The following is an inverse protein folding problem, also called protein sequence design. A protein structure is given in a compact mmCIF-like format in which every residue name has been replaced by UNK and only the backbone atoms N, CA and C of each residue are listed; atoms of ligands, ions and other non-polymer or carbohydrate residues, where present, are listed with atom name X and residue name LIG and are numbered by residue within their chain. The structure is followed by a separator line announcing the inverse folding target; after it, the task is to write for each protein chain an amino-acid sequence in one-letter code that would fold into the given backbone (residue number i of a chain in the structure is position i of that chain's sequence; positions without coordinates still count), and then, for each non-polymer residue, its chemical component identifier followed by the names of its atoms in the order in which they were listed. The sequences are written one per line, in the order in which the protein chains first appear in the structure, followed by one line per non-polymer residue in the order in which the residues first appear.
data_IF_898621541655
#
_entry.id   IF_898621541655
#
_cell.length_a   1.000
_cell.length_b   1.000
_cell.length_c   1.000
_cell.angle_alpha   90.00
_cell.angle_beta   90.00
_cell.angle_gamma   90.00
#
_symmetry.space_group_name_H-M   'P 1'
#
loop_
_entity.id
_entity.type
_entity.pdbx_description
1 polymer ?
#
# COMPACT_ATOMS: atom_id res chain seq x y z
N UNK A 1 -22.68 -17.85 -15.45
CA UNK A 1 -22.93 -19.04 -14.58
C UNK A 1 -22.07 -19.20 -13.63
N UNK A 2 -21.04 -19.62 -14.53
CA UNK A 2 -19.83 -20.17 -13.58
C UNK A 2 -19.49 -19.76 -12.22
N UNK A 3 -19.34 -18.18 -13.18
CA UNK A 3 -18.21 -17.20 -12.31
C UNK A 3 -19.08 -16.92 -10.54
N UNK A 4 -20.37 -16.61 -10.63
CA UNK A 4 -20.76 -16.41 -9.87
C UNK A 4 -20.94 -17.68 -8.34
N UNK A 5 -20.92 -18.97 -8.78
CA UNK A 5 -20.82 -19.81 -7.73
C UNK A 5 -19.16 -20.14 -7.20
N UNK A 6 -18.51 -19.81 -7.76
CA UNK A 6 -16.47 -19.51 -7.15
C UNK A 6 -16.55 -18.63 -6.46
N UNK A 7 -16.95 -17.24 -6.01
CA UNK A 7 -16.94 -16.36 -5.35
C UNK A 7 -18.00 -16.34 -4.17
N UNK A 8 -19.19 -17.09 -4.02
CA UNK A 8 -20.27 -17.49 -2.97
C UNK A 8 -19.45 -17.26 -1.22
N UNK A 9 -19.03 -18.53 -1.80
CA UNK A 9 -18.05 -18.39 -0.02
C UNK A 9 -16.86 -17.90 0.09
N UNK A 10 -16.07 -17.20 -0.70
CA UNK A 10 -15.59 -15.97 -0.55
C UNK A 10 -15.99 -14.74 0.02
N UNK A 11 -16.64 -14.20 -0.76
CA UNK A 11 -17.53 -13.23 -0.66
C UNK A 11 -18.53 -12.96 0.52
N UNK A 12 -19.14 -14.07 1.20
CA UNK A 12 -19.71 -14.39 2.12
C UNK A 12 -18.66 -14.06 3.19
N UNK A 13 -17.49 -14.94 3.44
CA UNK A 13 -16.65 -15.14 4.56
C UNK A 13 -16.01 -13.58 4.09
N UNK A 14 -15.96 -12.94 3.36
CA UNK A 14 -15.24 -11.66 3.27
C UNK A 14 -15.89 -10.41 3.90
N UNK A 15 -17.16 -10.23 3.62
CA UNK A 15 -18.24 -9.29 4.43
C UNK A 15 -18.51 -9.74 5.93
N UNK A 16 -18.52 -11.16 6.71
CA UNK A 16 -18.11 -11.14 7.88
C UNK A 16 -16.98 -10.94 7.99
N UNK A 17 -15.93 -10.60 7.70
CA UNK A 17 -14.65 -10.26 8.03
C UNK A 17 -14.54 -8.59 7.90
N UNK A 18 -15.24 -8.06 7.07
CA UNK A 18 -15.51 -6.40 6.92
C UNK A 18 -16.18 -5.80 8.10
N UNK A 19 -17.52 -6.72 8.59
CA UNK A 19 -17.97 -5.90 9.49
C UNK A 19 -17.46 -6.53 10.95
N UNK A 20 -16.02 -6.57 11.20
CA UNK A 20 -15.78 -6.80 12.17
C UNK A 20 -14.53 -5.46 11.92
N UNK A 21 -14.45 -4.61 11.15
CA UNK A 21 -13.45 -3.59 10.83
C UNK A 21 -14.08 -2.45 11.81
N UNK A 22 -13.26 -1.21 12.48
CA UNK A 22 -13.58 -0.67 13.03
C UNK A 22 -14.72 0.44 13.03
N UNK A 23 -15.50 0.59 13.54
CA UNK A 23 -16.32 1.64 13.23
C UNK A 23 -15.96 2.88 13.88
N UNK A 24 -16.68 4.19 13.32
CA UNK A 24 -16.57 5.34 13.51
C UNK A 24 -16.13 5.94 15.14
N UNK A 25 -17.01 5.26 15.93
CA UNK A 25 -17.31 5.46 17.14
C UNK A 25 -15.98 4.64 17.99
N UNK A 26 -15.47 3.37 17.03
CA UNK A 26 -14.12 2.84 17.75
C UNK A 26 -12.79 3.86 17.10
N UNK A 27 -13.03 4.51 16.06
CA UNK A 27 -11.91 5.25 15.77
C UNK A 27 -11.78 6.58 17.09
N UNK A 28 -13.19 6.89 17.39
CA UNK A 28 -13.05 8.47 18.42
C UNK A 28 -12.87 7.69 19.78
N UNK A 29 -13.22 6.60 20.11
CA UNK A 29 -12.57 6.50 21.36
C UNK A 29 -10.84 6.05 21.57
N UNK A 30 -11.05 5.40 20.11
CA UNK A 30 -9.01 4.74 20.36
C UNK A 30 -8.14 6.88 20.11
N UNK A 31 -9.11 7.60 19.79
CA UNK A 31 -8.19 8.97 19.64
C UNK A 31 -8.32 9.20 21.14
N UNK A 32 -8.90 9.18 21.82
CA UNK A 32 -9.66 10.03 23.10
C UNK A 32 -8.98 9.42 24.13
N UNK A 33 -8.51 7.85 24.03
CA UNK A 33 -7.70 7.41 25.13
C UNK A 33 -6.57 7.76 25.61
N UNK A 34 -6.44 7.88 26.89
CA UNK A 34 -4.83 9.14 27.36
C UNK A 34 -3.77 8.50 27.30
N UNK A 35 -3.51 7.31 27.06
CA UNK A 35 -2.09 6.69 26.58
C UNK A 35 -2.27 5.72 25.70
N UNK A 36 -1.19 5.21 25.11
CA UNK A 36 -0.85 4.48 24.09
C UNK A 36 -1.70 2.96 24.45
N UNK A 37 -1.13 2.95 26.22
CA UNK A 37 -1.18 1.73 27.02
C UNK A 37 -2.65 1.40 26.93
N UNK A 38 -3.92 2.42 27.66
CA UNK A 38 -4.96 2.61 26.77
C UNK A 38 -5.60 1.95 25.46
N UNK A 39 -5.23 3.01 24.48
CA UNK A 39 -5.33 2.75 23.18
C UNK A 39 -5.55 0.84 22.76
N UNK A 40 -4.25 0.52 23.55
CA UNK A 40 -3.20 -0.92 23.30
C UNK A 40 -4.31 -1.73 23.84
N UNK A 41 -5.07 -1.50 25.10
CA UNK A 41 -6.11 -2.52 26.01
C UNK A 41 -7.17 -2.02 25.16
N UNK A 42 -7.89 -1.00 24.65
CA UNK A 42 -9.05 -1.11 23.66
C UNK A 42 -9.19 -1.89 22.91
N UNK A 43 -7.81 -2.03 22.18
CA UNK A 43 -8.01 -2.54 20.54
C UNK A 43 -7.53 -4.18 21.51
N UNK A 44 -7.49 -4.56 22.30
CA UNK A 44 -7.46 -5.92 22.51
C UNK A 44 -8.95 -6.18 22.99
N UNK A 45 -9.55 -5.79 24.18
CA UNK A 45 -10.30 -6.13 24.34
C UNK A 45 -11.97 -5.47 24.13
N UNK A 46 -11.94 -4.52 23.13
CA UNK A 46 -13.07 -4.33 22.23
C UNK A 46 -13.01 -4.29 20.81
N UNK A 47 -11.82 -5.00 20.32
CA UNK A 47 -11.50 -5.45 18.82
C UNK A 47 -11.34 -6.88 18.31
N UNK A 48 -11.34 -6.71 16.64
CA UNK A 48 -11.22 -8.06 16.43
C UNK A 48 -9.04 -8.43 16.42
N UNK A 49 -8.70 -7.55 16.68
CA UNK A 49 -7.15 -6.91 17.35
C UNK A 49 -7.20 -7.68 18.25
N UNK A 50 -7.58 -8.01 19.79
CA UNK A 50 -7.61 -8.98 20.81
C UNK A 50 -6.40 -10.25 20.73
N UNK A 51 -6.77 -10.90 19.80
CA UNK A 51 -5.73 -12.10 19.28
C UNK A 51 -4.72 -11.95 19.00
N UNK A 52 -4.46 -10.77 18.24
CA UNK A 52 -3.21 -10.21 17.92
C UNK A 52 -2.17 -9.97 18.34
N UNK A 53 -3.17 -8.99 19.31
CA UNK A 53 -1.66 -8.17 20.31
C UNK A 53 -1.52 -8.30 21.60
N UNK A 54 -2.37 -10.04 22.04
CA UNK A 54 -2.40 -10.41 23.42
C UNK A 54 -1.07 -10.47 23.84
N UNK A 55 -0.10 -11.33 22.96
CA UNK A 55 1.47 -11.32 23.29
C UNK A 55 2.31 -10.19 23.46
N UNK A 56 1.50 -8.83 23.12
CA UNK A 56 2.37 -7.21 23.25
C UNK A 56 2.34 -7.43 25.08
N UNK A 57 3.24 -6.49 24.82
CA UNK A 57 3.68 -6.18 26.77
C UNK A 57 3.12 -5.00 27.30
N UNK A 58 3.41 -4.06 28.52
CA UNK A 58 2.26 -3.31 29.00
C UNK A 58 2.94 -2.10 28.27
N UNK A 59 4.34 -1.95 27.78
CA UNK A 59 4.94 -0.98 27.42
C UNK A 59 5.68 -1.25 26.29
N UNK A 60 4.85 -1.63 24.99
CA UNK A 60 5.08 -1.93 23.43
C UNK A 60 6.13 -0.74 23.03
N UNK A 61 7.24 -1.20 22.36
CA UNK A 61 7.21 -0.18 21.26
C UNK A 61 6.33 -0.32 19.80
N UNK A 62 5.77 0.46 19.35
CA UNK A 62 4.74 0.66 18.09
C UNK A 62 5.44 -0.37 16.39
N UNK A 63 6.57 -0.04 16.78
CA UNK A 63 6.90 -0.99 15.69
C UNK A 63 6.46 -2.00 16.13
N UNK A 64 6.63 -2.74 17.36
CA UNK A 64 6.18 -4.04 17.27
C UNK A 64 4.27 -4.41 17.30
N UNK A 65 4.14 -3.63 17.50
CA UNK A 65 2.54 -3.69 17.28
C UNK A 65 2.21 -3.52 15.18
N UNK A 66 2.91 -2.44 14.97
CA UNK A 66 2.74 -2.39 13.51
C UNK A 66 3.10 -3.99 13.07
N UNK A 67 4.49 -4.72 13.39
CA UNK A 67 4.54 -6.12 12.81
C UNK A 67 3.51 -6.70 13.13
N UNK A 68 2.91 -7.09 14.22
CA UNK A 68 1.24 -8.40 14.79
C UNK A 68 0.37 -7.72 13.48
N UNK A 69 0.13 -6.01 13.73
CA UNK A 69 -1.07 -5.97 12.80
C UNK A 69 -0.83 -6.18 10.86
N UNK A 70 0.28 -5.77 10.62
CA UNK A 70 0.84 -6.54 9.25
C UNK A 70 0.89 -8.14 8.98
N UNK A 71 1.10 -8.14 10.31
CA UNK A 71 1.24 -9.78 10.08
C UNK A 71 -0.13 -10.63 9.86
N UNK A 72 -1.00 -10.03 10.90
CA UNK A 72 -2.68 -10.32 11.12
C UNK A 72 -3.07 -9.82 9.48
N UNK A 73 -2.66 -9.19 8.64
CA UNK A 73 -3.12 -8.89 7.21
C UNK A 73 -2.74 -9.87 6.30
N UNK A 74 -1.88 -10.45 6.38
CA UNK A 74 -1.34 -11.37 5.31
C UNK A 74 -1.69 -12.51 5.78
N UNK A 75 -2.10 -12.69 7.14
CA UNK A 75 -2.67 -14.09 7.74
C UNK A 75 -3.93 -14.08 6.93
N UNK A 76 -4.53 -12.59 6.70
CA UNK A 76 -6.36 -12.03 6.18
C UNK A 76 -5.84 -12.77 4.52
N UNK A 77 -5.39 -12.34 4.09
CA UNK A 77 -5.04 -12.43 2.44
C UNK A 77 -4.73 -14.43 2.25
N UNK A 78 -3.94 -14.44 3.28
CA UNK A 78 -3.53 -16.33 2.90
C UNK A 78 -4.79 -17.03 3.31
N UNK A 79 -5.46 -16.18 3.86
CA UNK A 79 -6.96 -17.28 4.30
C UNK A 79 -7.69 -17.12 2.96
N UNK A 80 -7.66 -15.66 2.43
CA UNK A 80 -8.57 -15.42 1.41
C UNK A 80 -8.15 -16.19 -0.37
N UNK A 81 -7.15 -16.62 -0.28
CA UNK A 81 -5.91 -17.27 -1.26
C UNK A 81 -6.17 -18.99 -1.17
N UNK A 82 -6.83 -19.31 -0.08
CA UNK A 82 -7.40 -20.85 0.24
C UNK A 82 -8.50 -21.19 -0.22
N UNK A 83 -9.47 -20.07 -1.01
CA UNK A 83 -10.82 -20.36 -1.69
C UNK A 83 -10.33 -20.46 -2.84
N UNK A 84 -9.13 -20.16 -3.49
CA UNK A 84 -9.10 -19.99 -5.02
C UNK A 84 -8.51 -21.09 -5.36
N UNK A 85 -8.08 -21.65 -6.70
CA UNK A 85 -7.41 -22.30 -7.38
C UNK A 85 -7.11 -22.13 -8.42
N UNK A 86 -6.17 -22.76 -8.82
CA UNK A 86 -5.62 -22.31 -10.67
C UNK A 86 -5.06 -20.48 -10.64
N UNK A 87 -5.51 -20.33 -11.90
CA UNK A 87 -5.18 -18.54 -12.39
C UNK A 87 -6.34 -17.70 -11.20
N UNK A 88 -6.91 -18.15 -10.40
CA UNK A 88 -7.36 -16.71 -9.45
C UNK A 88 -6.18 -16.75 -8.24
N UNK A 89 -6.03 -18.61 -8.04
CA UNK A 89 -5.02 -18.34 -6.78
C UNK A 89 -3.58 -17.73 -7.23
N UNK A 90 -3.04 -17.79 -8.11
CA UNK A 90 -1.94 -17.27 -8.57
C UNK A 90 -2.42 -15.63 -8.41
N UNK A 91 -3.10 -14.99 -8.86
CA UNK A 91 -3.77 -13.59 -9.07
C UNK A 91 -3.46 -13.21 -7.30
N UNK A 92 -4.19 -13.98 -6.30
CA UNK A 92 -4.35 -13.48 -5.14
C UNK A 92 -2.59 -13.36 -4.47
N UNK A 93 -1.82 -14.61 -4.88
CA UNK A 93 -0.53 -14.86 -4.31
C UNK A 93 0.33 -13.50 -4.58
N UNK A 94 -0.14 -13.01 -5.64
CA UNK A 94 0.80 -11.92 -6.60
C UNK A 94 0.52 -10.93 -5.95
N UNK A 95 -0.56 -10.59 -5.18
CA UNK A 95 -1.18 -9.13 -4.24
C UNK A 95 -0.35 -9.58 -3.10
N UNK A 96 0.53 -10.87 -2.66
CA UNK A 96 1.18 -10.33 -1.58
C UNK A 96 3.15 -9.96 -1.82
N UNK A 97 3.18 -9.06 -3.48
CA UNK A 97 4.32 -9.37 -3.66
C UNK A 97 4.42 -7.65 -3.15
N UNK A 98 3.14 -6.97 -3.04
CA UNK A 98 3.49 -5.77 -2.96
C UNK A 98 3.87 -5.45 -1.52
N UNK A 99 3.35 -6.17 -0.51
CA UNK A 99 4.30 -6.59 1.16
C UNK A 99 5.61 -6.96 1.21
N UNK A 100 6.35 -7.83 0.09
CA UNK A 100 7.59 -8.21 0.09
C UNK A 100 8.43 -6.65 -0.52
N UNK A 101 7.44 -6.48 -1.63
CA UNK A 101 8.17 -4.79 -2.10
C UNK A 101 8.51 -4.02 -0.71
N UNK A 102 7.25 -3.80 -0.57
CA UNK A 102 7.51 -2.28 0.56
C UNK A 102 8.65 -2.80 1.41
N UNK A 103 9.06 -3.96 2.14
CA UNK A 103 9.67 -4.95 3.31
C UNK A 103 10.93 -4.30 2.40
N UNK A 104 11.64 -4.64 1.30
CA UNK A 104 12.41 -3.98 0.05
C UNK A 104 13.05 -2.69 0.49
N UNK A 105 12.01 -2.23 -0.06
CA UNK A 105 12.18 -0.68 0.29
C UNK A 105 12.83 -0.16 1.23
N UNK A 106 11.98 -0.81 2.40
CA UNK A 106 12.43 -0.33 3.47
C UNK A 106 13.64 -0.69 3.98
N UNK A 107 14.37 -1.69 3.74
CA UNK A 107 15.66 -2.68 4.02
C UNK A 107 16.48 -1.22 3.21
N UNK A 108 16.27 -1.16 1.89
CA UNK A 108 16.90 -0.08 0.62
C UNK A 108 17.12 0.94 1.43
N UNK A 109 16.07 1.67 2.08
CA UNK A 109 16.11 2.96 2.79
C UNK A 109 16.98 2.93 4.22
N UNK A 110 16.83 2.23 4.74
CA UNK A 110 17.96 1.28 6.15
C UNK A 110 19.58 1.69 5.65
N UNK A 111 19.84 0.71 4.68
CA UNK A 111 20.93 0.47 4.22
C UNK A 111 21.99 2.11 3.39
N UNK A 112 20.75 2.89 2.68
CA UNK A 112 21.14 4.10 2.50
C UNK A 112 21.30 4.91 3.82
N UNK A 113 20.71 4.91 4.78
CA UNK A 113 20.85 5.94 5.54
C UNK A 113 22.27 5.05 6.63
N UNK A 114 22.54 3.97 6.71
CA UNK A 114 23.14 3.56 7.67
C UNK A 114 22.73 3.26 8.82
N UNK A 115 21.22 2.97 8.88
CA UNK A 115 20.65 2.81 10.15
C UNK A 115 20.38 1.56 10.02
N UNK A 116 20.29 0.81 11.64
CA UNK A 116 20.03 -0.70 11.72
C UNK A 116 18.70 -0.82 11.80
N UNK A 117 18.99 -2.45 10.75
CA UNK A 117 18.02 -2.79 9.56
C UNK A 117 16.58 -3.07 10.54
N UNK A 118 15.60 -2.63 10.30
CA UNK A 118 14.72 -2.89 11.04
C UNK A 118 14.25 -4.15 11.02
N UNK A 119 13.90 -5.21 12.19
CA UNK A 119 13.12 -6.52 12.66
C UNK A 119 11.81 -6.42 12.04
N UNK A 120 11.09 -5.60 11.73
CA UNK A 120 9.45 -5.69 10.91
C UNK A 120 9.81 -6.30 9.65
N UNK A 121 10.68 -6.46 9.14
CA UNK A 121 10.81 -6.76 7.88
C UNK A 121 10.97 -8.49 7.58
N UNK A 122 10.28 -9.13 8.71
CA UNK A 122 10.49 -10.35 8.02
C UNK A 122 9.07 -11.15 7.80
N UNK A 123 9.32 -11.08 6.65
CA UNK A 123 7.77 -11.97 5.73
C UNK A 123 7.19 -13.47 6.81
N UNK A 124 6.02 -13.46 7.01
CA UNK A 124 5.50 -14.73 7.73
C UNK A 124 4.64 -15.71 6.98
N UNK A 125 4.55 -15.18 5.27
CA UNK A 125 3.45 -15.90 4.42
C UNK A 125 4.23 -16.90 4.26
N UNK A 126 3.75 -17.99 4.21
CA UNK A 126 4.30 -19.54 3.13
C UNK A 126 4.50 -19.20 1.89
N UNK A 127 3.79 -18.17 1.38
CA UNK A 127 3.96 -18.17 0.20
C UNK A 127 5.41 -16.79 -0.08
N UNK A 128 6.15 -16.86 0.64
CA UNK A 128 7.27 -15.70 0.69
C UNK A 128 8.44 -15.98 -0.84
N UNK A 129 8.93 -15.22 -1.02
CA UNK A 129 10.22 -15.53 -2.58
C UNK A 129 11.45 -15.92 -2.35
N UNK A 130 11.82 -14.70 -0.82
CA UNK A 130 13.12 -14.34 -0.52
C UNK A 130 13.08 -14.91 0.63
N UNK A 131 14.23 -15.38 1.31
CA UNK A 131 14.53 -15.29 2.76
C UNK A 131 15.30 -14.71 3.69
N UNK A 132 14.79 -13.66 4.26
CA UNK A 132 14.99 -12.79 4.83
C UNK A 132 16.18 -12.53 5.94
N UNK A 133 16.34 -14.42 6.28
CA UNK A 133 17.43 -14.50 7.56
C UNK A 133 18.60 -14.05 7.30
N UNK A 134 18.83 -14.05 5.62
CA UNK A 134 20.37 -13.67 5.50
C UNK A 134 20.58 -11.99 5.46
N UNK A 135 19.62 -11.19 5.63
CA UNK A 135 19.52 -9.92 5.47
C UNK A 135 19.90 -8.67 6.41
N UNK A 136 19.97 -9.44 7.63
CA UNK A 136 19.96 -8.58 8.97
C UNK A 136 21.40 -7.93 8.93
N UNK A 137 22.21 -8.30 8.57
CA UNK A 137 23.95 -7.98 8.47
C UNK A 137 24.37 -6.87 7.39
N UNK A 138 23.70 -7.04 6.58
CA UNK A 138 23.86 -6.14 5.14
C UNK A 138 24.17 -4.84 5.42
N UNK A 139 24.67 -4.10 5.09
CA UNK A 139 25.21 -3.07 5.05
C UNK A 139 25.38 -1.84 3.49
N UNK A 140 25.76 -2.94 2.85
CA UNK A 140 25.65 -2.52 1.65
C UNK A 140 24.33 -3.08 0.67
N UNK A 141 24.23 -1.51 -0.42
CA UNK A 141 22.91 -1.71 -1.57
C UNK A 141 23.59 -3.04 -2.76
N UNK A 142 24.87 -3.35 -2.77
CA UNK A 142 25.48 -4.08 -3.98
C UNK A 142 25.13 -5.33 -3.11
N UNK A 143 25.42 -5.66 -2.08
CA UNK A 143 25.55 -7.17 -1.12
C UNK A 143 24.13 -7.56 -0.63
N UNK A 144 22.97 -6.95 -0.45
CA UNK A 144 21.57 -6.77 -0.69
C UNK A 144 21.20 -7.18 -1.82
N UNK A 145 21.85 -6.58 -3.03
CA UNK A 145 21.08 -7.00 -4.34
C UNK A 145 21.41 -8.20 -4.73
N UNK A 146 22.75 -8.75 -4.24
CA UNK A 146 23.14 -10.28 -4.93
C UNK A 146 22.72 -11.60 -3.94
N UNK A 147 22.24 -11.07 -2.56
CA UNK A 147 21.20 -11.88 -1.69
C UNK A 147 19.92 -12.13 -2.09
N UNK A 148 19.67 -11.27 -3.38
CA UNK A 148 18.42 -11.50 -3.69
C UNK A 148 17.92 -12.12 -4.93
N UNK A 149 19.76 -12.95 -5.14
CA UNK A 149 19.66 -13.73 -6.44
C UNK A 149 19.03 -14.70 -6.81
N UNK A 150 18.48 -15.29 -7.69
CA UNK A 150 17.40 -16.01 -7.89
C UNK A 150 15.53 -15.86 -7.94
N UNK A 151 15.51 -14.46 -7.21
CA UNK A 151 14.22 -14.04 -7.10
C UNK A 151 13.88 -12.86 -8.09
N UNK A 152 12.84 -12.71 -8.38
CA UNK A 152 12.23 -11.85 -9.59
C UNK A 152 12.73 -10.60 -9.39
N UNK A 153 13.50 -9.86 -7.97
CA UNK A 153 13.56 -8.67 -7.30
C UNK A 153 14.97 -8.38 -8.19
N UNK A 154 16.23 -9.65 -8.09
CA UNK A 154 16.82 -9.74 -8.38
C UNK A 154 17.40 -8.43 -9.89
N UNK A 155 16.47 -9.16 -10.90
CA UNK A 155 16.96 -9.18 -12.01
C UNK A 155 16.89 -7.30 -12.36
N UNK A 156 15.56 -7.24 -11.70
CA UNK A 156 14.72 -5.81 -11.60
C UNK A 156 16.25 -4.57 -10.80
N UNK A 157 16.80 -5.28 -9.65
CA UNK A 157 17.32 -4.34 -8.91
C UNK A 157 18.91 -4.47 -9.17
N UNK A 158 19.33 -5.23 -10.30
CA UNK A 158 21.11 -5.88 -10.49
C UNK A 158 21.63 -4.41 -11.38
N UNK A 159 21.28 -3.85 -11.85
CA UNK A 159 21.31 -2.75 -12.76
C UNK A 159 22.04 -1.24 -12.08
N UNK A 160 21.20 -1.34 -10.59
CA UNK A 160 21.67 -0.02 -10.22
C UNK A 160 22.52 -0.66 -8.73
N UNK A 161 23.00 -1.69 -8.48
CA UNK A 161 23.60 -2.30 -7.44
C UNK A 161 25.34 -1.86 -6.93
N UNK A 162 25.79 -1.19 -8.34
CA UNK A 162 26.86 -0.38 -8.04
C UNK A 162 27.35 1.22 -8.64
N UNK A 163 25.64 1.25 -8.76
CA UNK A 163 25.89 3.15 -9.31
C UNK A 163 25.88 3.82 -8.21
N UNK A 164 26.62 4.87 -8.31
CA UNK A 164 27.34 6.01 -7.74
C UNK A 164 26.27 7.41 -7.62
N UNK A 165 25.04 7.02 -7.75
CA UNK A 165 24.08 8.17 -7.62
C UNK A 165 22.74 8.39 -6.66
N UNK A 166 23.18 9.75 -6.10
CA UNK A 166 21.90 10.01 -5.35
C UNK A 166 20.59 9.85 -5.10
N UNK A 167 20.24 9.44 -6.78
CA UNK A 167 18.55 9.27 -6.84
C UNK A 167 18.30 8.03 -7.00
N UNK A 168 20.00 6.45 -7.01
CA UNK A 168 19.64 5.42 -6.98
C UNK A 168 18.64 5.03 -6.19
N UNK A 169 17.98 4.86 -4.94
CA UNK A 169 16.83 4.64 -4.23
C UNK A 169 16.09 4.89 -5.22
N UNK A 170 15.66 6.07 -5.42
CA UNK A 170 14.24 6.31 -5.65
C UNK A 170 13.80 5.27 -7.30
N UNK A 171 15.08 5.08 -8.46
CA UNK A 171 15.03 3.94 -9.48
C UNK A 171 14.40 2.73 -9.00
N UNK A 172 15.38 2.83 -7.86
CA UNK A 172 15.27 0.87 -7.22
C UNK A 172 13.31 1.10 -6.75
N UNK A 173 13.50 2.06 -6.19
CA UNK A 173 11.93 1.56 -5.51
C UNK A 173 10.92 2.04 -6.56
N UNK A 174 10.86 2.84 -7.71
CA UNK A 174 9.86 2.75 -9.02
C UNK A 174 9.90 1.32 -9.63
N UNK A 175 10.95 0.80 -9.80
CA UNK A 175 11.05 -0.05 -10.58
C UNK A 175 10.89 -1.77 -9.65
N UNK A 176 11.09 -1.91 -8.59
CA UNK A 176 9.90 -2.41 -7.69
C UNK A 176 8.42 -2.44 -7.31
N UNK A 177 8.25 -0.87 -7.61
CA UNK A 177 6.65 -1.01 -8.29
C UNK A 177 5.82 -1.12 -9.19
N UNK A 178 6.78 -1.12 -10.37
CA UNK A 178 6.46 -1.09 -11.62
C UNK A 178 6.56 -2.97 -11.72
N UNK A 179 7.38 -3.43 -10.95
CA UNK A 179 7.95 -4.98 -11.19
C UNK A 179 5.95 -5.72 -10.48
N UNK A 180 5.71 -5.15 -9.36
CA UNK A 180 4.15 -5.24 -9.07
C UNK A 180 3.38 -5.24 -9.75
N UNK A 181 3.26 -4.46 -10.08
CA UNK A 181 2.05 -4.01 -11.18
C UNK A 181 2.22 -4.87 -12.49
N UNK A 182 3.27 -5.07 -13.01
CA UNK A 182 3.67 -5.78 -13.96
C UNK A 182 3.08 -7.16 -13.83
N UNK A 183 3.15 -7.72 -12.89
CA UNK A 183 2.99 -9.39 -12.15
C UNK A 183 1.79 -9.23 -11.78
N UNK A 184 0.89 -8.22 -11.12
CA UNK A 184 -0.41 -8.24 -10.72
C UNK A 184 -1.18 -8.20 -12.66
N UNK A 185 -0.78 -7.66 -13.54
CA UNK A 185 -1.08 -7.37 -14.97
C UNK A 185 -1.13 -9.09 -15.66
N UNK A 186 -0.08 -9.70 -15.70
CA UNK A 186 0.13 -10.99 -16.12
C UNK A 186 -0.60 -11.85 -15.75
N UNK A 187 -0.51 -11.77 -14.14
CA UNK A 187 -1.98 -13.07 -13.41
C UNK A 187 -3.13 -12.29 -13.86
N UNK A 188 -3.49 -11.20 -13.92
CA UNK A 188 -4.99 -11.22 -14.20
C UNK A 188 -5.34 -11.30 -15.52
N UNK A 189 -4.19 -11.25 -16.55
CA UNK A 189 -4.90 -11.36 -17.87
C UNK A 189 -5.36 -13.02 -17.82
N UNK A 190 -4.92 -14.07 -17.37
CA UNK A 190 -5.18 -15.05 -17.55
C UNK A 190 -6.57 -15.60 -16.50
N UNK A 191 -7.06 -14.70 -16.19
CA UNK A 191 -8.62 -14.46 -15.70
C UNK A 191 -9.81 -14.28 -16.91
N UNK A 192 -10.90 -14.51 -16.73
CA UNK A 192 -11.68 -14.60 -17.05
C UNK A 192 -12.25 -13.01 -17.69
N UNK A 193 -12.97 -12.93 -18.78
CA UNK A 193 -12.38 -11.39 -19.56
C UNK A 193 -13.28 -10.18 -18.83
N UNK A 194 -14.52 -10.77 -18.00
CA UNK A 194 -15.24 -9.67 -17.11
C UNK A 194 -14.66 -9.38 -15.40
N UNK A 195 -13.66 -10.46 -15.09
CA UNK A 195 -13.03 -10.21 -13.85
C UNK A 195 -11.78 -9.67 -14.24
N UNK A 196 -11.14 -9.69 -15.62
CA UNK A 196 -9.82 -8.80 -15.72
C UNK A 196 -10.25 -7.45 -16.11
N UNK A 197 -11.61 -7.29 -16.81
CA UNK A 197 -11.62 -6.03 -16.98
C UNK A 197 -11.83 -5.21 -15.71
N UNK A 198 -12.80 -5.66 -14.66
CA UNK A 198 -13.29 -5.32 -13.73
C UNK A 198 -11.76 -4.93 -12.33
N UNK A 199 -11.03 -6.17 -12.43
CA UNK A 199 -9.28 -5.25 -11.77
C UNK A 199 -8.69 -4.25 -12.51
N UNK A 200 -8.48 -4.55 -13.81
CA UNK A 200 -8.34 -3.14 -14.26
C UNK A 200 -8.85 -1.94 -14.74
N UNK A 201 -10.36 -2.13 -14.28
CA UNK A 201 -10.68 -0.68 -14.02
C UNK A 201 -10.59 -0.02 -12.35
N UNK A 202 -10.18 -1.38 -11.58
CA UNK A 202 -9.90 -0.97 -10.16
C UNK A 202 -8.26 -0.53 -10.04
N UNK A 203 -7.42 -1.05 -10.36
CA UNK A 203 -6.41 -1.00 -9.99
C UNK A 203 -5.46 0.35 -11.42
N UNK A 204 -6.38 0.62 -12.22
CA UNK A 204 -5.90 1.68 -13.34
C UNK A 204 -6.23 2.81 -12.82
N UNK A 205 -6.83 3.48 -11.96
CA UNK A 205 -6.87 4.43 -10.88
C UNK A 205 -6.09 4.70 -10.29
N UNK A 206 -5.27 3.63 -9.25
CA UNK A 206 -4.20 3.82 -8.82
C UNK A 206 -3.32 4.02 -9.40
N UNK A 207 -3.10 3.51 -10.55
CA UNK A 207 -1.68 3.75 -11.09
C UNK A 207 -1.50 5.01 -12.05
N UNK A 208 -2.59 5.22 -12.03
CA UNK A 208 -2.86 6.87 -12.96
C UNK A 208 -2.17 7.99 -11.41
N UNK A 209 -2.62 7.46 -9.95
CA UNK A 209 -2.70 8.38 -8.89
C UNK A 209 -0.37 8.27 -8.82
N UNK A 210 -0.32 6.98 -8.98
CA UNK A 210 1.13 6.73 -8.36
C UNK A 210 1.79 7.19 -10.01
N UNK A 211 1.51 7.66 -11.03
CA UNK A 211 2.13 8.48 -11.89
C UNK A 211 2.29 9.65 -11.88
N UNK A 212 1.02 10.29 -11.48
CA UNK A 212 0.93 11.73 -11.03
C UNK A 212 2.24 12.06 -9.86
N UNK A 213 2.22 11.33 -8.67
CA UNK A 213 2.84 11.12 -7.66
C UNK A 213 4.27 11.05 -8.34
N UNK A 214 4.75 10.18 -8.96
CA UNK A 214 6.11 9.76 -9.37
C UNK A 214 6.48 11.09 -10.35
N UNK A 215 5.56 11.72 -11.23
CA UNK A 215 6.28 12.39 -12.22
C UNK A 215 6.60 14.02 -11.56
N UNK A 216 5.20 14.20 -10.48
CA UNK A 216 5.18 15.21 -9.25
C UNK A 216 6.70 15.55 -8.47
N UNK A 217 7.16 14.10 -7.74
CA UNK A 217 8.42 13.91 -7.00
C UNK A 217 9.39 14.28 -8.03
N UNK A 218 9.74 13.41 -9.00
CA UNK A 218 10.56 13.18 -9.56
C UNK A 218 10.91 14.43 -10.42
N UNK A 219 9.91 15.59 -10.98
CA UNK A 219 10.55 16.83 -11.02
C UNK A 219 11.07 17.91 -9.62
N UNK A 220 10.39 17.76 -8.76
CA UNK A 220 10.45 18.95 -7.76
C UNK A 220 11.38 18.40 -6.91
N UNK A 221 11.54 17.13 -6.32
CA UNK A 221 12.66 17.14 -5.45
C UNK A 221 13.72 16.17 -5.61
N UNK A 222 13.63 15.27 -7.50
CA UNK A 222 14.84 14.45 -7.43
C UNK A 222 15.50 15.13 -8.91
N UNK A 223 14.86 16.32 -9.36
CA UNK A 223 15.72 16.89 -10.90
C UNK A 223 15.46 15.90 -11.65
N UNK A 224 14.78 15.23 -12.36
CA UNK A 224 14.65 14.05 -13.24
C UNK A 224 14.48 14.65 -14.32
N UNK A 225 15.31 14.11 -14.88
CA UNK A 225 15.25 14.46 -16.99
C UNK A 225 13.71 14.06 -17.24
N UNK A 226 13.04 14.61 -18.31
CA UNK A 226 11.85 13.70 -18.78
C UNK A 226 12.53 12.39 -19.36
N UNK A 227 12.86 12.06 -19.58
CA UNK A 227 13.44 10.84 -20.54
C UNK A 227 13.41 9.91 -19.60
N UNK A 228 14.24 10.41 -18.60
CA UNK A 228 14.18 9.13 -17.35
C UNK A 228 12.76 8.61 -16.57
N UNK A 229 11.94 10.38 -16.22
CA UNK A 229 10.79 10.07 -15.89
C UNK A 229 9.95 8.85 -16.69
N UNK A 230 10.09 9.31 -18.38
CA UNK A 230 9.17 8.49 -19.01
C UNK A 230 9.33 6.69 -18.75
N UNK A 231 10.41 6.27 -18.48
CA UNK A 231 11.13 5.21 -18.27
C UNK A 231 10.54 4.44 -16.92
N UNK A 232 10.26 4.90 -15.58
CA UNK A 232 9.32 4.47 -15.01
C UNK A 232 8.08 4.68 -15.06
N UNK A 233 7.33 4.92 -15.78
CA UNK A 233 5.92 5.36 -15.74
C UNK A 233 4.96 4.21 -16.05
N UNK A 234 3.89 3.55 -15.30
CA UNK A 234 3.70 2.48 -15.11
C UNK A 234 2.07 2.39 -16.40
N UNK A 235 2.62 1.68 -16.91
CA UNK A 235 1.47 1.00 -18.60
C UNK A 235 0.09 1.24 -17.57
N UNK A 236 -0.57 0.98 -18.56
CA UNK A 236 -2.23 0.46 -18.00
C UNK A 236 -3.16 1.68 -17.39
N UNK A 237 -2.90 2.67 -17.22
CA UNK A 237 -3.52 3.98 -16.56
C UNK A 237 -4.79 4.00 -17.30
N UNK A 238 -5.81 4.37 -16.57
CA UNK A 238 -7.27 4.45 -16.63
C UNK A 238 -7.69 5.82 -17.27
N UNK A 239 -7.58 7.02 -16.80
CA UNK A 239 -7.57 8.22 -17.52
C UNK A 239 -6.21 8.60 -18.81
N UNK A 240 -5.14 8.48 -17.72
CA UNK A 240 -3.82 9.29 -18.95
C UNK A 240 -3.20 8.30 -19.49
N UNK A 241 -3.16 8.25 -20.54
CA UNK A 241 -2.85 7.43 -22.26
C UNK A 241 -0.77 7.56 -22.28
N UNK A 242 -0.60 7.59 -23.07
CA UNK A 242 1.23 7.22 -22.90
C UNK A 242 1.23 8.59 -23.25
N UNK A 243 0.31 8.75 -24.18
CA UNK A 243 0.89 10.89 -24.65
C UNK A 243 0.92 11.62 -23.54
N UNK A 244 -0.29 11.67 -22.64
CA UNK A 244 -0.84 12.38 -21.77
C UNK A 244 0.62 12.51 -20.83
N UNK A 245 0.81 11.32 -20.13
CA UNK A 245 1.70 11.04 -18.93
C UNK A 245 3.23 11.62 -20.05
N UNK A 246 3.06 11.15 -21.21
CA UNK A 246 4.88 11.94 -21.84
C UNK A 246 4.58 13.26 -21.54
N UNK A 247 3.34 13.75 -21.91
CA UNK A 247 3.48 15.94 -21.93
C UNK A 247 3.53 15.71 -20.40
N UNK A 248 3.24 15.45 -19.14
CA UNK A 248 3.26 15.82 -17.97
C UNK A 248 4.78 15.71 -17.96
N UNK A 249 5.56 14.79 -18.30
CA UNK A 249 7.32 14.11 -17.80
C UNK A 249 7.67 15.61 -18.41
N UNK A 250 7.23 16.04 -19.51
CA UNK A 250 7.85 17.59 -19.76
C UNK A 250 7.61 19.15 -19.71
N UNK A 251 6.77 19.07 -18.63
CA UNK A 251 5.51 20.19 -17.94
C UNK A 251 6.75 20.46 -16.95
N UNK A 252 6.26 21.90 -16.59
CA UNK A 252 7.14 22.35 -15.04
C UNK A 252 5.92 21.67 -13.63
N UNK A 253 6.24 22.36 -13.13
CA UNK A 253 5.29 22.13 -11.63
C UNK A 253 3.79 22.64 -12.04
N UNK A 254 4.16 24.04 -12.87
CA UNK A 254 2.77 24.75 -12.62
C UNK A 254 1.86 24.14 -13.80
N UNK A 255 2.88 23.79 -14.93
CA UNK A 255 1.52 22.92 -15.73
C UNK A 255 1.15 21.47 -15.98
N UNK A 256 2.19 20.86 -14.83
CA UNK A 256 1.55 19.80 -14.49
C UNK A 256 0.48 19.53 -13.42
N UNK A 257 0.45 20.77 -12.42
CA UNK A 257 -0.32 21.00 -11.71
C UNK A 257 -1.93 21.64 -12.35
N UNK A 258 -2.08 22.42 -13.80
CA UNK A 258 -3.21 23.11 -14.35
C UNK A 258 -3.85 21.42 -15.07
N UNK A 259 -2.74 20.51 -15.61
CA UNK A 259 -3.41 19.74 -16.10
C UNK A 259 -4.14 18.60 -14.83
N UNK A 260 -3.56 18.26 -14.10
CA UNK A 260 -4.55 17.65 -13.10
C UNK A 260 -5.88 18.17 -12.58
N UNK A 261 -5.27 19.75 -12.13
CA UNK A 261 -7.02 20.38 -11.89
C UNK A 261 -7.70 20.13 -12.74
N UNK A 262 -7.51 20.41 -14.39
CA UNK A 262 -8.52 19.69 -15.31
C UNK A 262 -9.03 18.33 -15.34
N UNK A 263 -8.52 17.44 -14.44
CA UNK A 263 -8.85 16.09 -14.41
C UNK A 263 -10.00 15.37 -13.07
N UNK A 264 -10.33 14.35 -12.89
CA UNK A 264 -10.77 13.76 -11.93
C UNK A 264 -9.89 13.84 -10.72
N UNK A 265 -8.85 14.00 -10.69
CA UNK A 265 -7.57 13.86 -9.81
C UNK A 265 -7.07 15.26 -8.83
N UNK A 266 -8.25 16.82 -9.29
CA UNK A 266 -7.94 17.81 -9.06
C UNK A 266 -7.98 17.66 -7.78
N UNK A 267 -8.42 16.72 -7.35
CA UNK A 267 -8.17 16.89 -5.41
C UNK A 267 -6.69 16.39 -5.07
N UNK A 268 -5.58 16.09 -5.52
CA UNK A 268 -4.63 16.06 -5.72
C UNK A 268 -3.59 17.72 -4.73
N UNK A 269 -4.12 18.76 -5.64
CA UNK A 269 -3.42 19.73 -5.77
C UNK A 269 -4.80 21.00 -5.22
N UNK A 270 -5.31 20.53 -3.92
CA UNK A 270 -6.25 21.53 -3.07
C UNK A 270 -5.41 22.07 -1.93
N UNK A 271 -5.16 23.76 -2.40
CA UNK A 271 -4.50 24.17 -1.57
C UNK A 271 -4.83 24.88 -0.33
N UNK A 272 -6.41 24.14 -0.04
CA UNK A 272 -6.28 24.31 1.75
C UNK A 272 -5.23 23.98 2.57
N UNK A 273 -4.28 22.87 2.40
CA UNK A 273 -2.82 22.24 3.26
C UNK A 273 -1.90 21.73 2.11
N UNK A 274 -0.80 21.55 2.48
CA UNK A 274 0.28 21.10 2.12
C UNK A 274 0.20 20.37 1.13
N UNK A 275 0.61 20.56 -0.33
CA UNK A 275 0.54 19.78 -1.23
C UNK A 275 1.60 18.52 -1.05
N UNK A 276 2.45 18.43 -1.16
CA UNK A 276 3.73 17.96 -0.33
C UNK A 276 3.55 16.92 0.82
N UNK A 277 3.20 17.21 1.88
CA UNK A 277 2.93 17.08 2.72
C UNK A 277 1.79 15.86 2.91
N UNK A 278 0.50 16.06 2.33
CA UNK A 278 -0.47 15.44 2.12
C UNK A 278 -1.36 14.93 0.59
N UNK A 279 -0.14 14.82 0.45
CA UNK A 279 -0.45 14.41 -0.97
C UNK A 279 -0.57 12.62 -1.24
N UNK A 280 0.21 11.53 -0.63
CA UNK A 280 -0.28 10.76 -0.22
C UNK A 280 -1.46 10.13 0.44
N UNK A 281 -1.48 11.05 1.47
CA UNK A 281 -2.42 10.95 2.36
C UNK A 281 -4.01 11.29 1.36
N UNK A 282 -3.93 11.93 -0.01
CA UNK A 282 -4.84 12.17 -0.19
C UNK A 282 -4.96 11.38 -1.47
N UNK A 283 -4.39 10.63 -2.09
CA UNK A 283 -4.36 9.40 -2.67
C UNK A 283 -4.76 8.35 -1.86
N UNK A 284 -4.12 8.06 -0.80
CA UNK A 284 -4.90 6.93 0.02
C UNK A 284 -6.64 7.19 0.41
N UNK A 285 -7.23 8.25 0.96
CA UNK A 285 -8.23 8.30 1.06
C UNK A 285 -9.69 8.28 0.00
N UNK A 286 -8.78 8.57 -1.89
CA UNK A 286 -9.27 8.31 -2.41
C UNK A 286 -9.42 6.60 -2.95
N UNK A 287 -8.43 6.18 -2.50
CA UNK A 287 -8.44 4.62 -2.88
C UNK A 287 -8.80 3.92 -2.20
N UNK A 288 -9.30 4.78 -0.99
CA UNK A 288 -10.21 4.10 0.62
C UNK A 288 -11.58 4.02 0.37
N UNK A 289 -12.16 4.83 0.07
CA UNK A 289 -13.39 5.49 -0.86
C UNK A 289 -13.84 4.43 -1.69
N UNK A 290 -12.87 4.50 -2.76
CA UNK A 290 -12.95 3.74 -4.08
C UNK A 290 -13.23 2.14 -3.64
N UNK A 291 -12.19 1.69 -2.74
CA UNK A 291 -13.15 -0.13 -2.29
C UNK A 291 -14.18 0.42 -1.22
N UNK A 292 -14.41 1.23 -1.20
CA UNK A 292 -16.02 0.99 -0.20
C UNK A 292 -16.85 0.97 -0.80
N UNK A 293 -16.77 1.77 -1.58
CA UNK A 293 -17.80 1.86 -3.05
C UNK A 293 -17.90 1.00 -3.66
N UNK A 294 -16.78 0.38 -3.82
CA UNK A 294 -16.61 -1.43 -4.95
C UNK A 294 -17.29 -2.19 -3.68
N UNK A 295 -17.14 -2.47 -2.68
CA UNK A 295 -17.59 -3.38 -1.68
C UNK A 295 -19.09 -3.57 -1.52
N UNK A 296 -19.40 -1.93 -1.51
CA UNK A 296 -20.96 -1.85 -1.63
C UNK A 296 -21.50 -2.22 -2.81
N UNK A 297 -21.45 -1.99 -3.76
CA UNK A 297 -21.82 -2.16 -5.10
C UNK A 297 -21.97 -3.53 -5.80
N UNK A 298 -20.99 -4.25 -4.65
CA UNK A 298 -21.06 -5.85 -4.62
C UNK A 298 -21.72 -6.61 -4.79
N UNK A 299 -21.62 -7.41 -6.35
CA UNK A 299 -22.51 -8.36 -6.55
C UNK A 299 -21.25 -9.59 -6.26
N UNK A 300 -21.55 -10.62 -6.42
CA UNK A 300 -20.58 -11.87 -6.18
C UNK A 300 -19.14 -11.92 -7.14
N UNK A 301 -18.34 -11.07 -6.88
CA UNK A 301 -16.75 -10.70 -7.82
C UNK A 301 -15.30 -10.46 -7.34
N UNK A 302 -14.81 -10.76 -8.05
CA UNK A 302 -13.64 -10.91 -7.45
C UNK A 302 -12.95 -9.53 -7.17
N UNK A 303 -13.34 -8.42 -7.31
CA UNK A 303 -13.35 -7.56 -6.22
C UNK A 303 -13.60 -7.16 -4.75
N UNK A 304 -14.46 -8.10 -4.11
CA UNK A 304 -14.55 -8.18 -3.29
C UNK A 304 -13.39 -8.64 -2.02
N UNK A 305 -13.14 -9.34 -2.01
CA UNK A 305 -11.75 -9.64 -1.27
C UNK A 305 -10.86 -8.72 -1.61
N UNK A 306 -10.19 -8.14 -2.86
CA UNK A 306 -9.27 -6.96 -2.90
C UNK A 306 -9.66 -5.94 -2.46
N UNK A 307 -10.65 -5.20 -2.50
CA UNK A 307 -11.58 -4.23 -1.91
C UNK A 307 -11.75 -4.68 0.03
N UNK A 308 -11.61 -5.72 0.80
CA UNK A 308 -11.23 -6.10 1.70
C UNK A 308 -10.19 -6.06 2.34
N UNK A 309 -9.07 -6.14 1.38
CA UNK A 309 -7.64 -6.71 2.34
C UNK A 309 -7.06 -4.84 2.23
N UNK A 310 -7.68 -3.74 0.86
CA UNK A 310 -6.99 -3.13 0.88
C UNK A 310 -8.07 -1.96 2.00
N UNK A 311 -9.01 -1.96 2.51
CA UNK A 311 -9.70 -1.41 3.69
C UNK A 311 -9.12 -1.97 5.02
N UNK A 312 -8.79 -3.21 4.89
CA UNK A 312 -8.09 -3.50 6.03
C UNK A 312 -6.90 -3.03 6.21
N UNK A 313 -6.06 -2.80 5.09
CA UNK A 313 -4.71 -1.86 5.22
C UNK A 313 -5.31 -1.12 5.52
N UNK A 314 -5.71 0.17 5.24
CA UNK A 314 -5.91 1.63 5.63
C UNK A 314 -6.32 1.68 7.16
N UNK A 315 -6.93 0.51 7.44
CA UNK A 315 -7.50 0.51 8.96
C UNK A 315 -6.27 0.43 9.61
N UNK A 316 -5.48 -0.68 9.48
CA UNK A 316 -3.84 -1.02 10.05
C UNK A 316 -3.10 0.31 9.92
N UNK A 317 -3.26 0.77 9.07
CA UNK A 317 -2.25 2.01 8.74
C UNK A 317 -2.94 2.95 9.54
N UNK A 318 -4.08 3.70 9.82
CA UNK A 318 -4.95 4.48 10.67
C UNK A 318 -5.14 3.92 11.84
N UNK A 319 -4.77 2.66 12.57
CA UNK A 319 -4.08 2.29 13.93
C UNK A 319 -3.07 3.25 14.35
N UNK A 320 -1.88 2.27 13.63
CA UNK A 320 -0.61 2.88 13.67
C UNK A 320 -0.16 4.47 13.94
N UNK A 321 -1.01 5.09 12.85
CA UNK A 321 -1.28 7.05 12.83
C UNK A 321 -1.68 7.38 13.96
N UNK A 322 -2.64 6.65 14.63
CA UNK A 322 -3.32 7.25 15.84
C UNK A 322 -2.34 6.54 16.98
N UNK A 323 -1.42 5.36 17.32
CA UNK A 323 -0.90 5.52 18.56
C UNK A 323 0.42 6.22 18.45
N UNK A 324 1.09 6.65 17.22
CA UNK A 324 2.42 7.72 16.51
C UNK A 324 1.76 8.99 16.69
N UNK A 325 0.52 9.97 16.80
CA UNK A 325 -0.08 11.00 17.19
C UNK A 325 -0.03 10.62 18.76
N UNK A 326 -0.39 9.93 19.52
CA UNK A 326 -0.67 10.09 20.85
C UNK A 326 0.91 9.79 21.47
N UNK A 327 1.76 9.20 20.79
CA UNK A 327 3.47 9.14 20.88
C UNK A 327 4.31 10.66 20.84
N UNK A 328 3.44 11.27 19.64
CA UNK A 328 4.31 12.80 19.72
C UNK A 328 2.64 13.96 20.14
N UNK A 329 1.77 13.74 20.96
CA UNK A 329 1.30 14.55 21.64
C UNK A 329 0.38 15.24 20.61
N UNK A 330 0.30 14.85 19.82
CA UNK A 330 -1.08 15.60 19.11
C UNK A 330 -2.71 15.74 19.04
N UNK A 331 -3.38 17.04 18.94
CA UNK A 331 -4.62 17.19 19.07
C UNK A 331 -5.48 16.01 18.14
N UNK A 332 -6.87 16.16 18.59
CA UNK A 332 -7.50 15.51 18.73
C UNK A 332 -8.31 15.59 16.36
N UNK A 333 -7.92 17.23 17.04
CA UNK A 333 -8.12 17.56 15.21
C UNK A 333 -6.87 17.27 14.00
N UNK A 334 -5.33 17.70 14.84
CA UNK A 334 -4.42 17.21 14.02
C UNK A 334 -4.27 15.11 13.42
N UNK A 335 -4.29 14.55 14.31
CA UNK A 335 -4.71 13.33 14.24
C UNK A 335 -5.61 12.85 13.76
N UNK A 336 -7.00 13.46 13.45
CA UNK A 336 -7.85 13.07 12.17
C UNK A 336 -7.74 13.18 11.16
N UNK A 337 -6.35 14.51 11.31
CA UNK A 337 -6.21 14.88 9.58
C UNK A 337 -5.15 14.20 8.63
N UNK A 338 -4.58 13.43 9.91
CA UNK A 338 -3.96 12.25 8.99
C UNK A 338 -3.65 10.85 9.00
N UNK A 339 -5.71 10.33 9.60
CA UNK A 339 -6.20 9.29 8.96
C UNK A 339 -6.79 9.50 7.73
N UNK A 340 -6.46 7.68 6.80
CA UNK A 340 -7.21 7.79 5.97
C UNK A 340 -8.76 7.90 5.97
N UNK A 341 -9.43 7.05 7.17
CA UNK A 341 -10.61 7.21 7.02
C UNK A 341 -11.24 8.63 7.70
N UNK A 342 -11.80 9.33 7.39
CA UNK A 342 -12.29 10.69 7.76
C UNK A 342 -13.45 9.76 8.39
N UNK A 343 -13.64 10.30 9.66
CA UNK A 343 -14.25 10.48 10.67
C UNK A 343 -15.39 11.51 10.60
N UNK A 344 -16.49 10.66 10.47
CA UNK A 344 -17.75 11.88 10.74
C UNK A 344 -18.53 12.49 11.78
N UNK A 345 -18.31 13.77 12.14
CA UNK A 345 -18.74 14.18 13.28
C UNK A 345 -17.34 15.05 13.77
N UNK A 346 -16.47 15.32 13.63
CA UNK A 346 -15.17 15.91 14.22
C UNK A 346 -14.90 17.02 13.66
N UNK A 347 -16.18 18.03 12.99
CA UNK A 347 -15.96 19.54 13.09
C UNK A 347 -16.80 20.10 14.26
#
# INVERSE_FOLDING_TARGET
MNGERNFSAVNTKVRVLKSRLLSNKDYVNLIQEKSIKEQIDYLKDRTVYGNVLKDIEEFPDIQKIEIELKKYLIIQLEKIIRYFSQEYKDFYKAMLLRYEIENLKLYLRSIERNDKLPDVACFFSKYITFNCKNIKNITDISEFVENLKGTIYYDVLMPYKDADDSRILFYMEMNLDRLYFSEIKAKSEKLNKFDRIAIEDLLGENIDLLNIEWIYRGIKFYNLFPEELINYLLPYGKEFKYKELKRMCYSDIDELKDIILNSRYSFLFDTQKDVDLYMERRIERYLYYKFKETFKKGNLSVLIPIAYIHLLEFEIRDIISILEAKRYGLTLQETTDYLVKKIEGSD
#
